data_IF_046647185212
#
_entry.id   IF_046647185212
#
_cell.length_a   1.000
_cell.length_b   1.000
_cell.length_c   1.000
_cell.angle_alpha   90.00
_cell.angle_beta   90.00
_cell.angle_gamma   90.00
#
_symmetry.space_group_name_H-M   'P 1'
#
loop_
_entity.id
_entity.type
_entity.pdbx_description
1 polymer ?
#
# COMPACT_ATOMS: atom_id res chain seq x y z
N UNK A 1 -6.02 -72.68 -13.48
CA UNK A 1 -6.97 -72.74 -14.42
C UNK A 1 -7.27 -70.41 -14.39
N UNK A 2 -6.85 -69.81 -14.58
CA UNK A 2 -7.06 -68.70 -14.93
C UNK A 2 -8.28 -67.65 -14.02
N UNK A 3 -7.23 -66.64 -13.50
CA UNK A 3 -7.76 -65.11 -13.66
C UNK A 3 -8.98 -64.11 -12.35
N UNK A 4 -8.68 -63.73 -11.50
CA UNK A 4 -8.55 -62.04 -11.90
C UNK A 4 -7.96 -61.47 -10.57
N UNK A 5 -6.75 -60.29 -11.03
CA UNK A 5 -6.32 -59.23 -11.04
C UNK A 5 -7.56 -58.15 -9.81
N UNK A 6 -6.43 -57.27 -9.93
CA UNK A 6 -6.36 -55.95 -10.23
C UNK A 6 -5.55 -55.41 -9.07
N UNK A 7 -4.26 -54.57 -10.08
CA UNK A 7 -3.21 -53.63 -9.77
C UNK A 7 -4.51 -52.29 -9.82
N UNK A 8 -4.20 -51.17 -8.66
CA UNK A 8 -4.15 -49.85 -8.73
C UNK A 8 -4.08 -49.53 -7.46
N UNK A 9 -2.51 -48.89 -7.67
CA UNK A 9 -2.45 -47.25 -7.54
C UNK A 9 -2.86 -46.31 -6.89
N UNK A 10 -2.14 -45.41 -6.26
CA UNK A 10 -2.20 -44.28 -6.12
C UNK A 10 -3.54 -43.36 -6.36
N UNK A 11 -3.57 -42.85 -4.92
CA UNK A 11 -5.09 -41.67 -5.07
C UNK A 11 -3.79 -40.78 -4.48
N UNK A 12 -3.67 -39.80 -5.37
CA UNK A 12 -3.49 -38.76 -4.76
C UNK A 12 -4.12 -37.78 -3.81
N UNK A 13 -4.13 -37.80 -3.02
CA UNK A 13 -4.91 -36.64 -2.13
C UNK A 13 -4.24 -35.31 -2.26
N UNK A 14 -4.31 -34.76 -3.67
CA UNK A 14 -3.55 -33.63 -3.71
C UNK A 14 -5.31 -32.76 -3.57
N UNK A 15 -5.65 -32.12 -2.11
CA UNK A 15 -5.88 -31.36 -1.71
C UNK A 15 -5.61 -29.56 -1.67
N UNK A 16 -6.12 -29.41 -3.14
CA UNK A 16 -6.02 -28.07 -3.59
C UNK A 16 -5.83 -26.95 -2.56
N UNK A 17 -4.24 -26.57 -3.10
CA UNK A 17 -3.41 -25.32 -2.94
C UNK A 17 -4.90 -24.20 -3.52
N UNK A 18 -6.04 -23.99 -2.70
CA UNK A 18 -6.98 -23.17 -2.88
C UNK A 18 -6.12 -21.67 -3.00
N UNK A 19 -5.37 -21.16 -3.70
CA UNK A 19 -4.76 -20.41 -4.72
C UNK A 19 -5.61 -18.87 -4.41
N UNK A 20 -6.14 -18.38 -3.14
CA UNK A 20 -7.17 -17.21 -3.29
C UNK A 20 -6.16 -16.41 -4.18
N UNK A 21 -6.40 -16.35 -5.68
CA UNK A 21 -6.29 -15.44 -6.08
C UNK A 21 -7.06 -14.36 -5.80
N UNK A 22 -5.96 -13.25 -5.22
CA UNK A 22 -6.64 -12.06 -4.75
C UNK A 22 -6.95 -11.48 -6.13
N UNK A 23 -7.55 -11.41 -6.82
CA UNK A 23 -8.21 -10.70 -8.08
C UNK A 23 -8.17 -9.13 -7.86
N UNK A 24 -6.88 -8.73 -7.99
CA UNK A 24 -6.42 -7.35 -7.33
C UNK A 24 -6.90 -6.84 -8.44
N UNK A 25 -8.04 -6.26 -8.20
CA UNK A 25 -9.16 -5.40 -9.07
C UNK A 25 -8.53 -3.62 -8.70
N UNK A 26 -7.33 -3.36 -8.08
CA UNK A 26 -7.18 -2.16 -7.52
C UNK A 26 -7.09 -1.40 -9.05
N UNK A 27 -8.25 -0.64 -8.96
CA UNK A 27 -7.93 0.46 -10.52
C UNK A 27 -6.91 1.41 -9.81
N UNK A 28 -6.09 1.82 -11.11
CA UNK A 28 -5.55 2.99 -10.55
C UNK A 28 -6.53 4.35 -9.60
N UNK A 29 -7.48 4.36 -10.53
CA UNK A 29 -8.37 5.50 -9.31
C UNK A 29 -8.94 5.44 -8.19
N UNK A 30 -8.91 3.96 -7.90
CA UNK A 30 -8.70 3.19 -6.05
C UNK A 30 -7.40 4.06 -5.54
N UNK A 31 -6.44 3.43 -6.41
CA UNK A 31 -4.59 3.47 -5.01
C UNK A 31 -4.84 5.83 -5.36
N UNK A 32 -5.65 6.68 -6.25
CA UNK A 32 -5.17 7.85 -6.61
C UNK A 32 -6.41 8.10 -5.28
N UNK A 33 -7.26 7.89 -4.79
CA UNK A 33 -8.22 8.28 -4.25
C UNK A 33 -7.42 8.47 -2.90
N UNK A 34 -7.05 6.64 -2.36
CA UNK A 34 -6.39 6.20 -0.93
C UNK A 34 -5.11 7.70 -0.70
N UNK A 35 -4.75 7.83 -1.52
CA UNK A 35 -3.57 8.99 -1.53
C UNK A 35 -4.23 10.54 -1.01
N UNK A 36 -5.05 10.65 -1.98
CA UNK A 36 -5.92 12.12 -1.68
C UNK A 36 -6.32 11.83 -0.14
N UNK A 37 -6.97 10.81 0.31
CA UNK A 37 -7.80 10.58 1.34
C UNK A 37 -6.91 10.72 2.70
N UNK A 38 -5.67 10.48 2.54
CA UNK A 38 -5.03 9.89 3.47
C UNK A 38 -4.11 11.57 3.84
N UNK A 39 -3.76 11.75 1.97
CA UNK A 39 -3.29 13.61 2.13
C UNK A 39 -4.10 14.51 2.88
N UNK A 40 -5.51 14.16 2.97
CA UNK A 40 -6.27 15.22 4.08
C UNK A 40 -6.48 14.95 5.07
N UNK A 41 -6.58 13.69 5.55
CA UNK A 41 -6.53 13.21 7.22
C UNK A 41 -5.72 13.87 7.80
N UNK A 42 -4.19 14.10 7.25
CA UNK A 42 -2.80 14.25 7.47
C UNK A 42 -2.94 15.92 7.96
N UNK A 43 -3.96 16.76 6.67
CA UNK A 43 -4.31 17.93 6.22
C UNK A 43 -5.02 18.69 7.69
N UNK A 44 -6.42 17.89 7.72
CA UNK A 44 -7.02 18.02 8.94
C UNK A 44 -6.30 18.23 10.46
N UNK A 45 -5.53 16.89 10.28
CA UNK A 45 -4.54 16.96 11.44
C UNK A 45 -3.66 17.66 12.09
N UNK A 46 -2.90 18.66 10.79
CA UNK A 46 -2.22 19.87 10.80
C UNK A 46 -3.04 21.00 11.33
N UNK A 47 -4.25 20.81 10.82
CA UNK A 47 -4.87 22.24 10.67
C UNK A 47 -5.82 22.23 12.44
N UNK A 48 -5.11 21.02 12.91
CA UNK A 48 -6.10 21.34 14.41
C UNK A 48 -5.22 22.08 15.51
N UNK A 49 -4.01 22.08 15.15
CA UNK A 49 -3.13 23.21 15.88
C UNK A 49 -1.73 23.73 14.88
N UNK A 50 -2.59 24.79 14.38
CA UNK A 50 -1.89 25.54 12.93
C UNK A 50 -0.22 26.02 13.66
N UNK A 51 -0.53 26.20 14.88
CA UNK A 51 0.78 27.02 15.15
C UNK A 51 1.89 26.34 16.06
N UNK A 52 1.57 24.35 16.04
CA UNK A 52 1.93 23.65 16.56
C UNK A 52 3.43 23.22 15.51
N UNK A 53 4.78 23.12 16.22
CA UNK A 53 5.94 23.13 15.04
C UNK A 53 5.97 21.17 14.75
N UNK A 54 4.84 20.43 15.23
CA UNK A 54 4.78 19.48 14.65
C UNK A 54 3.53 19.42 13.46
N UNK A 55 3.07 20.25 12.88
CA UNK A 55 1.93 20.77 11.94
C UNK A 55 2.81 20.73 10.92
N UNK A 56 3.56 21.19 10.75
CA UNK A 56 4.72 21.45 9.77
C UNK A 56 4.72 20.01 9.21
N UNK A 57 5.40 19.22 9.87
CA UNK A 57 5.61 17.72 9.77
C UNK A 57 4.68 17.05 9.06
N UNK A 58 2.99 17.08 9.45
CA UNK A 58 2.29 16.36 9.08
C UNK A 58 1.88 17.14 8.21
N UNK A 59 1.87 18.12 7.59
CA UNK A 59 1.80 19.26 6.54
C UNK A 59 2.88 18.50 5.31
N UNK A 60 4.17 18.21 5.33
CA UNK A 60 5.11 17.43 4.66
C UNK A 60 4.58 16.29 4.13
N UNK A 61 4.21 15.21 5.28
CA UNK A 61 3.56 13.80 5.02
C UNK A 61 2.46 14.19 4.14
N UNK A 62 1.51 14.77 4.28
CA UNK A 62 0.62 15.09 3.18
C UNK A 62 1.32 15.10 1.64
N UNK A 63 1.82 16.40 1.68
CA UNK A 63 2.52 16.81 0.33
C UNK A 63 2.85 15.58 -0.18
N UNK A 64 3.96 14.57 0.70
CA UNK A 64 4.41 13.24 -0.15
C UNK A 64 3.08 12.74 -0.96
N UNK A 65 2.09 12.32 0.14
CA UNK A 65 0.37 11.57 -0.77
C UNK A 65 0.28 12.48 -2.16
N UNK A 66 0.25 13.73 -1.53
CA UNK A 66 -0.83 14.45 -3.06
C UNK A 66 0.35 14.37 -4.18
N UNK A 67 1.46 14.14 -4.32
CA UNK A 67 2.49 13.57 -4.98
C UNK A 67 2.36 12.66 -5.32
N UNK A 68 2.44 11.22 -4.64
CA UNK A 68 2.24 9.73 -4.88
C UNK A 68 0.93 9.97 -5.53
N UNK A 69 -0.10 10.82 -5.34
CA UNK A 69 -1.69 10.15 -6.39
C UNK A 69 -1.29 11.04 -7.43
N UNK A 70 -0.68 12.17 -7.40
CA UNK A 70 -0.53 12.76 -8.99
C UNK A 70 0.34 11.75 -9.49
N UNK A 71 1.50 11.31 -9.54
CA UNK A 71 2.54 10.13 -10.14
C UNK A 71 1.33 9.23 -10.28
N UNK A 72 0.83 8.49 -9.66
CA UNK A 72 -0.18 7.42 -10.27
C UNK A 72 -1.00 7.72 -11.39
N UNK A 73 -1.90 9.03 -10.99
CA UNK A 73 -2.51 9.39 -12.18
C UNK A 73 -1.74 9.69 -13.41
N UNK A 74 -0.09 9.59 -13.57
CA UNK A 74 0.50 9.84 -14.29
C UNK A 74 0.98 8.35 -15.18
N UNK A 75 0.50 7.44 -14.32
CA UNK A 75 1.29 5.67 -14.32
C UNK A 75 3.06 5.57 -14.15
N UNK A 76 3.04 6.46 -13.42
CA UNK A 76 4.49 6.58 -12.96
C UNK A 76 4.54 5.47 -10.91
N UNK A 77 3.96 4.47 -11.16
CA UNK A 77 4.03 3.60 -9.94
C UNK A 77 4.61 3.51 -9.01
N UNK A 78 6.05 3.06 -9.72
CA UNK A 78 7.16 3.21 -8.93
C UNK A 78 7.92 4.61 -8.15
N UNK A 79 7.91 5.82 -8.83
CA UNK A 79 7.73 7.18 -8.27
C UNK A 79 6.49 7.02 -7.06
N UNK A 80 5.91 7.17 -7.38
CA UNK A 80 4.51 6.73 -6.56
C UNK A 80 4.53 6.08 -5.37
N UNK A 81 4.78 4.63 -5.31
CA UNK A 81 5.91 4.19 -3.96
C UNK A 81 6.57 4.46 -3.44
N UNK A 82 7.94 5.38 -3.85
CA UNK A 82 8.78 6.25 -3.35
C UNK A 82 8.24 7.20 -2.87
N UNK A 83 7.14 7.97 -3.04
CA UNK A 83 6.62 9.30 -2.10
C UNK A 83 5.65 8.38 -1.48
N UNK A 84 4.83 7.47 -1.17
CA UNK A 84 4.78 6.84 -0.34
C UNK A 84 5.58 5.79 0.88
N UNK A 85 6.57 5.60 0.59
CA UNK A 85 7.59 5.52 1.84
C UNK A 85 8.13 6.90 2.02
N UNK A 86 8.35 7.54 1.69
CA UNK A 86 8.88 8.91 2.15
C UNK A 86 7.93 9.56 3.27
N UNK A 87 6.38 9.22 2.84
CA UNK A 87 5.40 9.70 3.70
C UNK A 87 5.22 8.79 5.08
N UNK A 88 5.69 7.70 4.42
CA UNK A 88 5.84 6.84 5.94
C UNK A 88 7.28 7.08 6.45
N UNK A 89 8.60 7.10 6.32
CA UNK A 89 9.58 7.58 6.86
C UNK A 89 9.18 8.99 8.00
N UNK A 90 8.35 10.33 7.05
CA UNK A 90 7.87 11.65 8.13
C UNK A 90 7.04 11.02 9.20
N UNK A 91 5.83 10.03 8.88
CA UNK A 91 4.87 9.62 10.36
C UNK A 91 5.72 8.93 11.03
N UNK A 92 6.81 8.04 10.02
CA UNK A 92 7.56 7.53 11.38
C UNK A 92 8.54 8.21 12.61
N UNK A 93 9.22 9.28 12.13
CA UNK A 93 9.49 10.12 12.33
C UNK A 93 8.98 10.93 13.71
N UNK A 94 7.89 11.37 13.44
CA UNK A 94 6.80 11.91 14.02
C UNK A 94 6.14 11.35 15.42
N UNK A 95 6.79 9.87 15.38
CA UNK A 95 6.05 8.94 16.58
C UNK A 95 7.50 8.63 17.21
N UNK A 96 8.74 9.42 16.75
CA UNK A 96 9.61 9.87 17.68
C UNK A 96 10.45 11.36 17.78
N UNK A 97 9.69 12.08 17.73
CA UNK A 97 9.55 13.54 17.93
C UNK A 97 9.12 13.80 19.14
N UNK A 98 9.08 14.25 20.74
CA UNK A 98 8.87 14.67 21.71
C UNK A 98 7.46 15.72 21.52
N UNK A 99 8.07 16.81 20.59
CA UNK A 99 7.18 17.68 20.48
C UNK A 99 5.55 17.34 19.68
N UNK A 100 5.79 16.29 18.96
CA UNK A 100 4.47 15.47 18.53
C UNK A 100 3.93 14.92 19.12
N UNK A 101 4.29 14.44 20.58
CA UNK A 101 3.50 13.52 21.46
C UNK A 101 1.84 13.56 21.15
N UNK A 102 1.23 14.32 21.27
CA UNK A 102 0.19 14.55 20.75
C UNK A 102 -0.74 14.18 20.20
N UNK A 103 -0.30 13.78 18.91
CA UNK A 103 -0.33 13.49 17.37
C UNK A 103 0.08 11.81 17.23
N UNK A 104 0.97 11.51 18.28
CA UNK A 104 0.93 9.90 18.47
C UNK A 104 0.25 9.08 18.22
N UNK A 105 -1.02 8.79 18.65
CA UNK A 105 -1.76 8.02 18.39
C UNK A 105 -2.79 8.30 17.05
N UNK A 106 -2.93 9.50 16.57
CA UNK A 106 -3.70 9.46 15.40
C UNK A 106 -2.79 8.96 14.24
N UNK A 107 -1.54 9.84 14.36
CA UNK A 107 -0.51 9.03 13.60
C UNK A 107 0.10 8.17 13.12
N UNK A 108 -0.26 7.22 14.10
CA UNK A 108 0.15 5.51 14.29
C UNK A 108 -1.00 4.78 13.63
N UNK A 109 -2.44 5.09 13.81
CA UNK A 109 -3.20 4.71 12.63
C UNK A 109 -3.27 5.52 11.20
N UNK A 110 -2.78 6.44 10.97
CA UNK A 110 -2.41 7.03 9.83
C UNK A 110 -1.60 5.94 8.64
N UNK A 111 -0.26 6.27 9.71
CA UNK A 111 0.53 5.26 9.02
C UNK A 111 0.32 4.06 9.00
N UNK A 112 -0.36 3.01 9.49
CA UNK A 112 -0.75 1.96 9.41
C UNK A 112 -1.59 1.88 7.55
N UNK A 113 -2.19 2.75 7.33
CA UNK A 113 -3.03 3.21 5.98
C UNK A 113 -1.91 3.08 4.98
N UNK A 114 -1.39 3.93 5.05
CA UNK A 114 0.27 4.36 4.45
C UNK A 114 0.73 3.14 4.26
N UNK A 115 1.35 2.45 4.99
CA UNK A 115 2.35 1.31 4.57
C UNK A 115 0.67 0.57 3.87
N UNK A 116 -0.42 0.17 3.96
CA UNK A 116 -1.28 -0.58 3.31
C UNK A 116 -1.11 -0.19 1.73
N UNK A 117 -1.12 0.97 1.83
CA UNK A 117 -1.23 1.73 -0.11
C UNK A 117 0.27 1.55 -0.36
N UNK A 118 1.14 1.70 0.75
CA UNK A 118 2.36 1.15 -0.24
C UNK A 118 2.55 -0.24 -0.50
N UNK A 119 2.34 -1.33 0.12
CA UNK A 119 1.83 -2.85 -0.57
C UNK A 119 1.27 -2.96 -1.72
N UNK A 120 -0.12 -1.89 -2.02
CA UNK A 120 -1.19 -1.74 -2.64
C UNK A 120 -0.13 -1.70 -3.85
N UNK A 121 0.19 -0.14 -4.04
CA UNK A 121 1.21 -0.09 -5.11
C UNK A 121 2.21 -0.69 -5.81
N UNK A 122 3.45 -1.26 -4.60
CA UNK A 122 4.01 -1.95 -4.82
C UNK A 122 3.52 -3.15 -5.83
N UNK A 123 2.51 -3.56 -5.11
CA UNK A 123 1.82 -5.06 -6.02
C UNK A 123 1.19 -4.90 -7.42
N UNK A 124 0.99 -3.60 -7.73
CA UNK A 124 0.68 -2.67 -8.75
C UNK A 124 1.86 -2.88 -9.64
N UNK A 125 2.63 -2.42 -9.44
CA UNK A 125 3.96 -2.00 -10.28
C UNK A 125 4.68 -2.88 -10.57
N UNK A 126 4.89 -4.26 -9.77
CA UNK A 126 4.88 -6.41 -10.00
C UNK A 126 4.44 -6.01 -11.35
N UNK A 127 3.00 -6.08 -11.19
CA UNK A 127 1.99 -6.81 -11.99
C UNK A 127 2.05 -6.01 -13.59
N UNK A 128 1.97 -4.90 -13.48
CA UNK A 128 2.52 -3.80 -14.71
C UNK A 128 3.63 -3.84 -15.50
N UNK A 129 4.77 -4.42 -14.62
CA UNK A 129 6.13 -4.66 -14.97
C UNK A 129 6.11 -5.85 -15.64
N UNK A 130 5.75 -7.04 -15.37
CA UNK A 130 5.25 -8.84 -16.10
C UNK A 130 4.69 -8.19 -17.29
N UNK A 131 3.52 -7.63 -17.30
CA UNK A 131 3.15 -7.44 -18.66
C UNK A 131 3.07 -7.06 -19.46
N UNK A 132 4.20 -5.80 -19.32
CA UNK A 132 5.10 -5.46 -20.82
C UNK A 132 6.30 -6.39 -20.73
N UNK A 133 6.88 -7.00 -19.88
CA UNK A 133 7.71 -8.14 -20.28
C UNK A 133 7.37 -9.01 -21.58
N UNK A 134 6.14 -9.58 -21.63
CA UNK A 134 5.48 -10.52 -22.02
C UNK A 134 4.82 -9.94 -23.57
N UNK A 135 4.84 -8.85 -23.77
CA UNK A 135 4.38 -8.01 -24.92
C UNK A 135 5.51 -7.79 -25.58
N UNK A 136 7.08 -7.18 -25.14
CA UNK A 136 8.46 -7.31 -26.03
C UNK A 136 8.76 -8.15 -26.34
#
# INVERSE_FOLDING_TARGET
>A
MKKKNKKLMMSMTGALIAFSAHAFTNDPSQLIHECEAIAHKLQYLAHTKPDDSCSGDLQIASSYMKVAGTKLQRGKYAQASTSIHYADFELQAISYRPYCEHFANQVKFIRAEVISLANQVDDFNGLKSQVNQEKG
#
